data_IF_771046059010
#
_entry.id   IF_771046059010
#
_cell.length_a   1.000
_cell.length_b   1.000
_cell.length_c   1.000
_cell.angle_alpha   90.00
_cell.angle_beta   90.00
_cell.angle_gamma   90.00
#
_symmetry.space_group_name_H-M   'P 1'
#
loop_
_entity.id
_entity.type
_entity.pdbx_description
1 polymer ?
#
# COMPACT_ATOMS: atom_id res chain seq x y z
N UNK A 1 -38.34 -14.04 -12.73
CA UNK A 1 -36.62 -13.93 -13.25
C UNK A 1 -36.48 -13.09 -13.48
N UNK A 2 -36.79 -12.12 -14.32
CA UNK A 2 -36.30 -10.66 -14.95
C UNK A 2 -35.85 -9.77 -13.77
N UNK A 3 -36.65 -9.44 -13.05
CA UNK A 3 -36.78 -8.76 -11.58
C UNK A 3 -35.47 -8.76 -10.75
N UNK A 4 -35.73 -10.43 -10.32
CA UNK A 4 -34.36 -10.75 -9.28
C UNK A 4 -33.04 -10.59 -9.94
N UNK A 5 -32.78 -10.81 -11.69
CA UNK A 5 -31.38 -10.84 -12.09
C UNK A 5 -31.55 -8.81 -12.08
N UNK A 6 -31.91 -8.06 -12.43
CA UNK A 6 -31.84 -6.53 -11.83
C UNK A 6 -32.05 -6.15 -10.48
N UNK A 7 -32.17 -7.09 -9.56
CA UNK A 7 -32.00 -6.78 -8.27
C UNK A 7 -30.69 -7.20 -7.88
N UNK A 8 -29.81 -8.36 -8.26
CA UNK A 8 -28.46 -8.69 -8.09
C UNK A 8 -27.37 -7.97 -8.77
N UNK A 9 -27.92 -7.69 -9.88
CA UNK A 9 -26.75 -6.72 -10.64
C UNK A 9 -27.20 -5.12 -10.22
N UNK A 10 -27.73 -5.01 -9.49
CA UNK A 10 -27.93 -3.55 -8.87
C UNK A 10 -27.14 -3.45 -7.71
N UNK A 11 -26.96 -4.51 -7.00
CA UNK A 11 -26.43 -5.19 -5.59
C UNK A 11 -24.95 -4.87 -6.20
N UNK A 12 -24.29 -5.86 -6.87
CA UNK A 12 -23.13 -5.83 -7.53
C UNK A 12 -22.45 -4.89 -8.04
N UNK A 13 -23.15 -3.57 -8.86
CA UNK A 13 -22.83 -2.56 -9.12
C UNK A 13 -22.02 -1.72 -7.92
N UNK A 14 -23.14 -1.58 -6.43
CA UNK A 14 -22.67 -0.96 -5.70
C UNK A 14 -21.49 -1.31 -4.84
N UNK A 15 -21.32 -2.71 -4.77
CA UNK A 15 -20.45 -3.44 -4.49
C UNK A 15 -18.86 -3.04 -5.24
N UNK A 16 -19.02 -2.88 -6.60
CA UNK A 16 -17.82 -2.14 -7.19
C UNK A 16 -17.57 -0.74 -7.28
N UNK A 17 -18.47 0.24 -6.66
CA UNK A 17 -18.21 1.51 -6.29
C UNK A 17 -17.29 1.04 -5.35
N UNK A 18 -17.89 0.75 -3.72
CA UNK A 18 -17.48 0.61 -2.50
C UNK A 18 -15.76 0.31 -2.40
N UNK A 19 -15.76 -1.33 -3.70
CA UNK A 19 -14.56 -1.77 -3.63
C UNK A 19 -13.90 -0.74 -4.06
N UNK A 20 -14.01 0.08 -4.85
CA UNK A 20 -12.92 1.12 -5.94
C UNK A 20 -13.06 2.45 -4.94
N UNK A 21 -13.47 2.80 -4.39
CA UNK A 21 -13.78 4.09 -3.20
C UNK A 21 -12.23 3.46 -1.86
N UNK A 22 -12.45 2.06 -1.41
CA UNK A 22 -11.97 1.78 -0.97
C UNK A 22 -9.99 0.98 -1.22
N UNK A 23 -9.87 0.88 -2.61
CA UNK A 23 -8.78 0.23 -2.83
C UNK A 23 -8.20 1.35 -3.71
N UNK A 24 -8.56 2.62 -4.53
CA UNK A 24 -8.03 3.56 -4.96
C UNK A 24 -7.52 4.45 -3.63
N UNK A 25 -7.72 4.50 -2.81
CA UNK A 25 -6.61 5.38 -1.88
C UNK A 25 -5.78 4.12 -1.48
N UNK A 26 -5.50 2.97 -1.27
CA UNK A 26 -4.38 1.80 -1.12
C UNK A 26 -3.71 2.46 -2.20
N UNK A 27 -3.84 2.35 -3.21
CA UNK A 27 -2.72 2.63 -4.17
C UNK A 27 -2.15 4.03 -4.36
N UNK A 28 -3.06 4.98 -4.14
CA UNK A 28 -2.61 6.31 -4.11
C UNK A 28 -1.90 6.36 -2.79
N UNK A 29 -1.93 5.99 -1.65
CA UNK A 29 -1.31 5.87 -0.40
C UNK A 29 0.34 4.88 -0.18
N UNK A 30 -0.06 4.02 -0.79
CA UNK A 30 1.06 3.21 -0.71
C UNK A 30 2.06 3.95 -2.05
N UNK A 31 1.45 5.15 -3.17
CA UNK A 31 2.58 5.51 -4.08
C UNK A 31 3.07 6.93 -3.11
N UNK A 32 2.21 7.47 -2.20
CA UNK A 32 3.09 8.59 -1.65
C UNK A 32 3.66 7.95 -0.41
N UNK A 33 3.15 7.26 0.39
CA UNK A 33 4.14 6.54 1.15
C UNK A 33 5.60 6.56 0.31
N UNK A 34 5.61 5.73 -0.74
CA UNK A 34 6.81 5.65 -1.42
C UNK A 34 7.67 6.38 -1.62
N UNK A 35 6.91 7.85 -1.96
CA UNK A 35 7.87 9.27 -2.08
C UNK A 35 8.53 10.31 -1.00
N UNK A 36 8.13 9.52 0.58
CA UNK A 36 8.08 9.97 1.37
C UNK A 36 9.17 9.89 1.40
N UNK A 37 9.82 10.78 1.82
CA UNK A 37 11.66 10.70 2.38
C UNK A 37 11.78 10.10 3.75
N UNK A 38 11.13 10.29 4.57
CA UNK A 38 11.58 9.91 6.15
C UNK A 38 11.18 8.52 6.71
N UNK A 39 10.54 7.68 5.98
CA UNK A 39 10.91 6.15 5.75
C UNK A 39 11.84 5.87 5.21
N UNK A 40 12.61 6.26 3.83
CA UNK A 40 13.59 5.68 3.28
C UNK A 40 14.79 6.86 4.05
N UNK A 41 14.92 7.66 4.67
CA UNK A 41 16.01 8.17 5.28
C UNK A 41 16.53 7.41 6.71
N UNK A 42 15.22 7.08 7.39
CA UNK A 42 15.25 6.16 8.69
C UNK A 42 15.74 4.71 8.46
N UNK A 43 15.79 4.03 7.28
CA UNK A 43 16.07 3.11 6.71
C UNK A 43 18.02 2.88 6.36
N UNK A 44 17.65 3.95 5.55
CA UNK A 44 19.63 4.27 5.09
C UNK A 44 20.19 4.46 6.71
N UNK A 45 19.66 5.31 7.56
CA UNK A 45 20.28 5.35 8.64
C UNK A 45 20.67 4.49 9.50
N UNK A 46 19.80 3.30 9.56
CA UNK A 46 19.94 1.81 10.38
C UNK A 46 20.93 1.17 9.42
N UNK A 47 20.64 1.25 8.18
CA UNK A 47 22.06 0.84 7.45
C UNK A 47 22.81 0.82 7.87
N UNK A 48 23.41 2.52 7.47
CA UNK A 48 24.81 2.44 7.68
C UNK A 48 25.20 2.43 8.99
N UNK A 49 24.62 2.39 10.28
CA UNK A 49 25.01 1.99 11.71
C UNK A 49 25.18 0.44 11.41
N UNK A 50 24.44 -0.20 11.02
CA UNK A 50 24.58 -1.70 10.75
C UNK A 50 25.82 -1.88 10.24
N UNK A 51 26.51 -1.53 8.87
CA UNK A 51 27.20 -1.18 8.44
C UNK A 51 28.63 -1.18 8.61
N UNK A 52 28.57 0.04 9.12
CA UNK A 52 29.88 0.44 10.61
C UNK A 52 29.88 -0.39 11.12
N UNK A 53 28.94 -1.34 12.05
CA UNK A 53 29.44 -1.95 12.82
C UNK A 53 29.81 -3.25 12.46
N UNK A 54 29.33 -3.90 11.04
CA UNK A 54 29.98 -5.07 10.94
C UNK A 54 31.38 -4.74 10.00
N UNK A 55 31.82 -3.65 9.12
CA UNK A 55 33.07 -2.97 9.08
C UNK A 55 34.14 -3.13 10.50
N UNK A 56 33.69 -2.77 11.39
CA UNK A 56 34.61 -3.29 12.79
C UNK A 56 34.78 -4.18 13.26
N UNK A 57 34.42 -5.61 12.34
CA UNK A 57 35.04 -6.89 12.33
C UNK A 57 36.15 -7.20 11.77
N UNK A 58 37.03 -7.13 12.63
CA UNK A 58 38.28 -7.42 11.70
C UNK A 58 37.89 -9.48 11.11
N UNK A 59 37.94 -9.41 10.03
CA UNK A 59 37.99 -10.70 9.28
C UNK A 59 39.65 -10.99 8.59
#
# INVERSE_FOLDING_TARGET
MKLIAVLMLALVLNGCVLTKVVTVPLRVGGAVVSVVPVVGNAADAVIDTTADAIDLVPL
#
